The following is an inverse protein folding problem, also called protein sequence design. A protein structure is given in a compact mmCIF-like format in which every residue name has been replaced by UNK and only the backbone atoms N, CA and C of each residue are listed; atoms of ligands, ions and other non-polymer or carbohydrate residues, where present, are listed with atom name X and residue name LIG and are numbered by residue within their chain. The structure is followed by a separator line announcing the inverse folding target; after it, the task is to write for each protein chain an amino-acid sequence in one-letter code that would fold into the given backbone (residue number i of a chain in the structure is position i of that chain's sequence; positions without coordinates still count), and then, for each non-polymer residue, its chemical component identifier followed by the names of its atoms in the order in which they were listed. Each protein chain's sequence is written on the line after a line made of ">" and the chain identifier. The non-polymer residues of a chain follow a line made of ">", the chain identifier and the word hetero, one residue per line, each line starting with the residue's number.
data_IF_648037343169
#
_entry.id   IF_648037343169
#
_cell.length_a   1.000
_cell.length_b   1.000
_cell.length_c   1.000
_cell.angle_alpha   90.00
_cell.angle_beta   90.00
_cell.angle_gamma   90.00
#
_symmetry.space_group_name_H-M   'P 1'
#
loop_
_entity.id
_entity.type
_entity.pdbx_description
1 polymer ?
#
# COMPACT_ATOMS: atom_id res chain seq x y z
N UNK A 1 -11.43 8.99 6.73
CA UNK A 1 -10.99 10.26 6.52
C UNK A 1 -11.93 11.01 6.50
N UNK A 2 -12.09 12.32 6.81
CA UNK A 2 -12.55 13.46 6.38
C UNK A 2 -12.27 14.36 5.38
N UNK A 3 -13.35 14.65 4.76
CA UNK A 3 -13.54 14.86 3.30
C UNK A 3 -14.11 16.64 3.69
N UNK A 4 -13.47 17.89 2.95
CA UNK A 4 -13.78 18.27 2.39
C UNK A 4 -14.57 18.51 0.79
N UNK A 5 -15.83 19.49 1.14
CA UNK A 5 -16.67 19.15 -0.22
C UNK A 5 -17.09 20.87 -0.20
N UNK A 6 -16.68 20.64 -2.08
CA UNK A 6 -17.23 22.08 -2.49
C UNK A 6 -18.49 22.14 -3.96
N UNK A 7 -19.80 22.35 -3.40
CA UNK A 7 -21.10 22.53 -3.81
C UNK A 7 -20.80 23.55 -5.04
N UNK A 8 -20.94 23.75 -6.14
CA UNK A 8 -21.25 24.58 -7.40
C UNK A 8 -22.47 24.51 -7.89
N UNK A 9 -23.57 25.61 -7.32
CA UNK A 9 -24.71 25.14 -7.78
C UNK A 9 -25.12 27.21 -7.67
N UNK A 10 -25.48 27.14 -8.97
CA UNK A 10 -26.16 28.60 -9.28
C UNK A 10 -27.26 28.77 -8.33
N UNK A 11 -28.43 28.20 -8.04
CA UNK A 11 -29.66 27.84 -6.93
C UNK A 11 -29.72 27.69 -5.91
N UNK A 12 -29.77 28.81 -4.88
CA UNK A 12 -29.06 28.19 -3.36
C UNK A 12 -30.06 27.62 -2.96
N UNK A 13 -31.35 27.09 -3.03
CA UNK A 13 -32.15 26.44 -2.58
C UNK A 13 -31.55 25.34 -2.73
N UNK A 14 -31.13 24.58 -4.10
CA UNK A 14 -30.38 23.46 -4.48
C UNK A 14 -29.23 22.85 -3.74
N UNK A 15 -28.40 23.93 -3.74
CA UNK A 15 -26.85 23.57 -2.90
C UNK A 15 -27.06 23.94 -1.54
N UNK A 16 -28.05 24.35 -0.86
CA UNK A 16 -28.56 24.33 1.10
C UNK A 16 -29.05 22.56 0.91
N UNK A 17 -30.05 22.48 0.02
CA UNK A 17 -30.39 20.98 0.31
C UNK A 17 -29.60 20.00 -0.17
N UNK A 18 -28.42 20.10 -1.03
CA UNK A 18 -27.54 19.53 -1.04
C UNK A 18 -26.42 19.41 0.26
N UNK A 19 -25.93 20.63 0.85
CA UNK A 19 -25.43 20.12 1.73
C UNK A 19 -26.00 19.29 3.24
N UNK A 20 -27.46 19.92 3.61
CA UNK A 20 -28.20 19.14 4.54
C UNK A 20 -27.92 17.68 3.96
N UNK A 21 -27.98 17.04 2.67
CA UNK A 21 -28.32 15.65 2.32
C UNK A 21 -26.56 15.15 2.67
N UNK A 22 -25.87 16.06 2.38
CA UNK A 22 -24.10 15.55 2.40
C UNK A 22 -23.82 15.42 4.33
N UNK A 23 -24.72 16.72 5.17
CA UNK A 23 -24.62 16.26 6.53
C UNK A 23 -24.96 14.95 7.32
N UNK A 24 -26.08 14.69 6.38
CA UNK A 24 -26.26 13.50 6.93
C UNK A 24 -25.95 12.00 6.81
N UNK A 25 -24.53 12.24 5.75
CA UNK A 25 -24.00 11.44 5.46
C UNK A 25 -23.26 10.66 6.60
N UNK A 26 -23.05 11.10 7.82
CA UNK A 26 -22.13 10.44 9.06
C UNK A 26 -22.84 9.16 9.72
N UNK A 27 -24.15 8.61 9.41
CA UNK A 27 -24.85 7.83 9.72
C UNK A 27 -24.39 6.55 8.51
N UNK A 28 -24.84 6.90 7.21
CA UNK A 28 -23.57 6.20 6.23
C UNK A 28 -21.79 5.45 6.03
N UNK A 29 -21.21 5.86 7.50
CA UNK A 29 -20.33 5.73 8.03
C UNK A 29 -18.88 7.21 6.69
N UNK A 30 -19.82 7.89 5.91
CA UNK A 30 -18.93 8.81 5.54
C UNK A 30 -18.56 10.00 6.09
N UNK A 31 -17.44 10.82 6.35
CA UNK A 31 -17.24 11.96 7.48
C UNK A 31 -16.91 13.12 6.68
N UNK A 32 -17.86 13.81 6.18
CA UNK A 32 -17.31 15.18 6.18
C UNK A 32 -17.22 16.56 6.88
N UNK A 33 -16.02 16.95 6.67
CA UNK A 33 -15.71 17.88 7.50
C UNK A 33 -15.65 19.71 7.28
N UNK A 34 -16.53 19.26 6.28
CA UNK A 34 -16.90 21.02 5.52
C UNK A 34 -17.31 20.53 4.25
N UNK A 35 -18.50 21.46 4.05
CA UNK A 35 -19.37 21.35 2.90
C UNK A 35 -19.48 23.30 2.20
N UNK A 36 -18.16 23.63 1.22
CA UNK A 36 -18.27 25.07 0.85
C UNK A 36 -19.20 25.08 -0.46
N UNK A 37 -19.75 26.26 -0.62
CA UNK A 37 -20.79 26.59 -1.62
C UNK A 37 -19.88 27.51 -2.72
N UNK A 38 -20.02 27.55 -3.55
CA UNK A 38 -19.64 28.55 -4.83
C UNK A 38 -21.21 28.81 -5.68
N UNK A 39 -21.45 29.87 -6.07
CA UNK A 39 -22.61 29.94 -7.07
C UNK A 39 -22.31 30.19 -8.96
N UNK A 40 -20.81 29.56 -8.79
CA UNK A 40 -20.45 29.63 -10.20
C UNK A 40 -19.18 29.16 -10.31
N UNK A 41 -18.37 28.67 -11.73
CA UNK A 41 -17.32 28.35 -11.74
C UNK A 41 -16.26 28.97 -11.26
N UNK A 42 -16.40 30.29 -11.37
CA UNK A 42 -15.49 31.64 -11.38
C UNK A 42 -14.99 31.11 -9.90
N UNK A 43 -16.21 31.50 -8.80
CA UNK A 43 -15.99 31.08 -7.72
C UNK A 43 -15.51 30.17 -6.98
N UNK A 44 -15.30 28.95 -7.70
CA UNK A 44 -15.15 27.68 -7.37
C UNK A 44 -13.38 27.90 -7.28
N UNK A 45 -13.16 28.40 -8.24
CA UNK A 45 -11.83 28.06 -8.93
C UNK A 45 -10.93 29.19 -7.91
N UNK A 46 -11.14 30.41 -7.17
CA UNK A 46 -10.82 31.06 -6.34
C UNK A 46 -10.66 30.50 -5.36
N UNK A 47 -11.82 29.72 -4.92
CA UNK A 47 -12.00 28.60 -3.73
C UNK A 47 -11.31 27.99 -3.51
N UNK A 48 -10.73 27.08 -4.68
CA UNK A 48 -9.73 26.15 -4.91
C UNK A 48 -8.66 26.63 -4.86
N UNK A 49 -8.50 27.64 -4.81
CA UNK A 49 -6.83 28.66 -4.95
C UNK A 49 -6.45 29.04 -2.84
N UNK A 50 -7.33 29.33 -2.61
CA UNK A 50 -7.15 29.42 -1.47
C UNK A 50 -7.09 28.32 0.02
N UNK A 51 -7.98 27.26 -0.37
CA UNK A 51 -7.90 25.90 0.20
C UNK A 51 -7.88 24.43 -0.09
N UNK A 52 -7.78 23.61 0.04
CA UNK A 52 -8.05 22.13 -0.80
C UNK A 52 -9.53 22.07 -0.40
N UNK A 53 -9.72 21.58 -0.94
CA UNK A 53 -10.61 20.84 -1.56
C UNK A 53 -10.60 18.80 -2.01
N UNK A 54 -11.33 18.25 -1.39
CA UNK A 54 -11.18 16.85 -1.84
C UNK A 54 -12.36 16.50 -2.54
N UNK A 55 -13.21 16.98 -2.88
CA UNK A 55 -14.57 16.40 -4.08
C UNK A 55 -15.27 17.96 -4.19
N UNK A 56 -15.56 18.11 -5.46
CA UNK A 56 -15.90 18.94 -5.84
C UNK A 56 -17.45 18.37 -6.79
N UNK A 57 -18.17 19.31 -6.09
CA UNK A 57 -19.78 18.49 -6.85
C UNK A 57 -20.68 19.60 -7.74
N UNK A 58 -20.63 19.90 -8.56
CA UNK A 58 -21.36 21.02 -9.75
C UNK A 58 -22.56 20.61 -10.50
N UNK A 59 -23.22 21.71 -10.64
CA UNK A 59 -24.31 21.81 -11.43
C UNK A 59 -23.41 22.09 -12.86
N UNK A 60 -24.14 21.53 -14.08
CA UNK A 60 -23.51 21.72 -15.57
C UNK A 60 -23.67 23.16 -15.95
N UNK A 61 -25.24 23.69 -15.64
CA UNK A 61 -25.22 25.20 -16.42
C UNK A 61 -25.46 25.86 -15.34
N UNK A 62 -24.25 26.64 -15.32
CA UNK A 62 -24.34 27.91 -14.75
C UNK A 62 -23.90 28.88 -15.23
N UNK A 63 -24.07 29.98 -14.62
CA UNK A 63 -23.79 31.38 -15.26
C UNK A 63 -22.36 31.99 -15.06
N UNK A 64 -21.70 33.02 -15.82
CA UNK A 64 -20.64 33.07 -16.27
C UNK A 64 -19.41 31.52 -16.23
N UNK A 65 -19.50 30.37 -15.84
CA UNK A 65 -18.93 29.49 -16.29
C UNK A 65 -19.30 28.50 -15.57
N UNK A 66 -19.52 27.85 -16.82
CA UNK A 66 -20.52 26.56 -16.52
C UNK A 66 -19.77 24.88 -15.64
N UNK A 67 -20.32 24.04 -15.50
CA UNK A 67 -19.55 22.83 -14.73
C UNK A 67 -18.23 22.48 -15.51
N UNK A 68 -18.79 22.05 -16.82
CA UNK A 68 -17.44 21.43 -17.89
C UNK A 68 -16.41 21.98 -18.40
N UNK A 69 -17.04 23.56 -18.32
CA UNK A 69 -15.54 24.74 -18.64
C UNK A 69 -14.58 24.73 -16.88
N UNK A 70 -15.48 23.98 -15.65
CA UNK A 70 -14.61 24.74 -14.81
C UNK A 70 -13.90 22.73 -14.32
N UNK A 71 -14.28 22.19 -14.88
CA UNK A 71 -13.45 20.95 -15.03
C UNK A 71 -12.44 20.83 -16.19
N UNK A 72 -12.41 21.38 -17.13
CA UNK A 72 -11.53 21.72 -18.20
C UNK A 72 -10.26 22.58 -17.31
N UNK A 73 -10.62 23.70 -16.78
CA UNK A 73 -9.86 24.33 -15.82
C UNK A 73 -8.91 23.87 -15.06
N UNK A 74 -9.74 22.98 -14.18
CA UNK A 74 -9.05 22.35 -13.25
C UNK A 74 -8.05 20.83 -13.69
N UNK A 75 -8.69 20.07 -14.74
CA UNK A 75 -7.99 19.43 -15.88
C UNK A 75 -6.36 19.73 -15.92
N UNK A 76 -6.91 21.36 -16.69
CA UNK A 76 -5.49 21.72 -16.84
C UNK A 76 -4.28 22.65 -15.72
N UNK A 77 -4.74 22.94 -14.86
CA UNK A 77 -4.16 23.26 -13.85
C UNK A 77 -3.49 22.10 -12.93
N UNK A 78 -3.39 20.91 -13.06
CA UNK A 78 -2.91 19.98 -12.66
C UNK A 78 -3.60 19.28 -10.85
N UNK A 79 -5.16 20.05 -11.20
CA UNK A 79 -5.70 19.75 -9.64
C UNK A 79 -6.36 18.51 -9.52
N UNK A 80 -6.10 17.74 -9.08
CA UNK A 80 -6.34 16.17 -9.03
C UNK A 80 -7.35 16.25 -7.61
N UNK A 81 -8.69 16.84 -8.10
CA UNK A 81 -10.07 16.77 -7.61
C UNK A 81 -10.91 16.29 -8.22
N UNK A 82 -11.31 15.01 -7.59
CA UNK A 82 -12.39 14.49 -8.33
C UNK A 82 -14.05 15.47 -7.93
N UNK A 83 -14.55 14.90 -9.24
CA UNK A 83 -15.35 15.73 -9.76
C UNK A 83 -16.68 14.78 -9.74
N UNK A 84 -18.39 15.12 -9.51
CA UNK A 84 -19.17 14.58 -9.09
C UNK A 84 -19.58 15.60 -10.44
N UNK A 85 -20.77 14.98 -11.03
CA UNK A 85 -21.77 16.41 -11.93
C UNK A 85 -23.26 16.05 -11.98
N UNK A 86 -23.39 17.27 -10.85
CA UNK A 86 -25.45 17.15 -10.90
C UNK A 86 -26.22 17.84 -12.49
N UNK A 87 -26.89 17.35 -12.95
CA UNK A 87 -27.43 17.85 -14.47
C UNK A 87 -29.28 17.64 -14.22
N UNK A 88 -29.46 18.65 -14.71
CA UNK A 88 -31.06 18.17 -15.18
C UNK A 88 -31.58 17.91 -16.28
N UNK A 89 -30.52 17.14 -17.00
CA UNK A 89 -30.84 17.08 -18.48
C UNK A 89 -30.21 15.59 -19.07
N UNK A 90 -30.97 15.09 -19.17
CA UNK A 90 -30.53 13.59 -19.69
C UNK A 90 -30.11 13.82 -21.17
N UNK A 91 -29.29 14.48 -21.08
CA UNK A 91 -28.58 15.12 -22.42
C UNK A 91 -26.92 14.20 -22.68
N UNK A 92 -26.84 12.65 -23.53
CA UNK A 92 -25.93 12.38 -23.34
C UNK A 92 -24.40 12.72 -24.06
N UNK A 93 -24.41 14.22 -24.51
CA UNK A 93 -23.70 14.98 -25.23
C UNK A 93 -22.54 15.78 -23.80
N UNK A 94 -23.40 16.05 -23.10
CA UNK A 94 -22.79 16.25 -21.43
C UNK A 94 -22.10 15.44 -20.72
N UNK A 95 -22.77 14.11 -20.56
CA UNK A 95 -22.57 13.42 -19.34
C UNK A 95 -21.18 12.47 -20.35
N UNK A 96 -20.88 12.44 -21.75
CA UNK A 96 -19.86 12.10 -22.68
C UNK A 96 -18.49 13.04 -22.54
N UNK A 97 -18.97 14.19 -22.56
CA UNK A 97 -17.75 15.21 -22.50
C UNK A 97 -17.68 15.31 -20.74
N UNK A 98 -18.10 15.40 -19.56
CA UNK A 98 -18.07 15.06 -18.43
C UNK A 98 -17.14 13.51 -18.29
N UNK A 99 -17.61 12.74 -18.84
CA UNK A 99 -16.30 11.41 -18.73
C UNK A 99 -15.10 11.50 -19.58
N UNK A 100 -15.20 12.45 -20.31
CA UNK A 100 -13.51 13.05 -21.17
C UNK A 100 -12.72 13.86 -20.02
N UNK A 101 -13.53 14.52 -19.45
CA UNK A 101 -12.46 15.61 -18.68
C UNK A 101 -12.51 14.62 -17.59
N UNK A 102 -12.61 13.45 -17.13
CA UNK A 102 -12.49 12.37 -15.75
C UNK A 102 -13.24 12.48 -14.85
N UNK A 103 -14.98 13.26 -15.04
CA UNK A 103 -15.53 13.00 -13.98
C UNK A 103 -15.82 11.85 -13.29
N UNK A 104 -15.77 11.58 -11.90
CA UNK A 104 -15.97 10.55 -10.87
C UNK A 104 -17.58 10.23 -11.03
N UNK A 105 -18.59 10.64 -11.49
CA UNK A 105 -20.01 10.15 -11.58
C UNK A 105 -20.71 11.51 -12.25
N UNK A 106 -21.81 11.19 -13.06
CA UNK A 106 -22.72 12.12 -13.47
C UNK A 106 -24.31 11.40 -12.97
N UNK A 107 -24.48 12.49 -12.05
CA UNK A 107 -26.08 11.95 -11.24
C UNK A 107 -27.22 13.30 -12.27
N UNK A 108 -28.36 12.32 -11.87
CA UNK A 108 -29.28 13.57 -12.58
C UNK A 108 -30.03 14.20 -11.17
N UNK A 109 -30.35 14.66 -11.82
CA UNK A 109 -31.59 15.94 -10.92
C UNK A 109 -33.32 15.20 -11.16
N UNK A 110 -33.70 15.49 -10.02
CA UNK A 110 -33.80 15.36 -8.47
C UNK A 110 -32.17 14.33 -8.17
N UNK A 111 -31.72 14.66 -7.41
CA UNK A 111 -30.53 14.37 -6.81
C UNK A 111 -31.28 12.87 -5.76
N UNK A 112 -30.63 11.33 -6.57
CA UNK A 112 -31.12 10.51 -5.51
C UNK A 112 -29.81 10.60 -4.45
N UNK A 113 -30.23 10.65 -3.23
CA UNK A 113 -29.65 10.33 -1.87
C UNK A 113 -28.88 8.78 -2.24
N UNK A 114 -29.30 7.92 -2.45
CA UNK A 114 -28.26 6.39 -2.28
C UNK A 114 -27.69 6.55 -3.32
N UNK A 115 -27.39 6.83 -4.54
CA UNK A 115 -26.90 7.28 -5.52
C UNK A 115 -25.13 8.41 -5.90
N UNK A 116 -25.99 9.22 -4.71
CA UNK A 116 -24.83 10.83 -4.49
C UNK A 116 -24.25 9.93 -3.35
N UNK A 117 -24.16 9.09 -2.53
CA UNK A 117 -23.62 8.01 -1.16
C UNK A 117 -22.69 7.17 -1.86
N UNK A 118 -23.46 6.74 -2.82
CA UNK A 118 -22.12 5.71 -3.43
C UNK A 118 -21.47 6.02 -4.37
N UNK A 119 -21.68 6.88 -5.08
CA UNK A 119 -20.40 8.07 -6.11
C UNK A 119 -19.49 8.33 -4.86
N UNK A 120 -19.56 8.75 -3.69
CA UNK A 120 -18.72 9.52 -2.18
C UNK A 120 -17.82 8.73 -2.00
N UNK A 121 -18.63 7.12 -1.23
CA UNK A 121 -18.30 5.88 -1.31
C UNK A 121 -17.01 5.70 -2.08
N UNK A 122 -17.28 5.59 -3.46
CA UNK A 122 -16.01 4.88 -4.04
C UNK A 122 -15.45 6.11 -4.76
N UNK A 123 -15.52 7.23 -4.54
CA UNK A 123 -14.38 8.10 -4.52
C UNK A 123 -13.73 8.43 -3.21
N UNK A 124 -13.99 7.96 -2.18
CA UNK A 124 -13.63 8.03 -0.77
C UNK A 124 -12.53 6.76 -1.48
N UNK A 125 -13.57 5.44 -1.25
CA UNK A 125 -12.29 3.97 -1.20
C UNK A 125 -11.32 4.25 -2.51
N UNK A 126 -11.54 5.05 -3.61
CA UNK A 126 -10.18 5.22 -4.70
C UNK A 126 -9.18 6.37 -4.21
N UNK A 127 -10.01 7.09 -3.32
CA UNK A 127 -8.44 8.11 -2.76
C UNK A 127 -7.76 7.18 -1.77
N UNK A 128 -8.52 6.27 -1.11
CA UNK A 128 -7.48 5.38 -0.12
C UNK A 128 -6.65 4.64 -0.97
N UNK A 129 -7.13 3.87 -1.89
CA UNK A 129 -6.11 3.12 -2.89
C UNK A 129 -5.20 3.89 -3.48
N UNK A 130 -5.55 4.93 -4.24
CA UNK A 130 -4.80 6.07 -4.86
C UNK A 130 -3.30 6.90 -3.85
N UNK A 131 -4.19 7.14 -2.40
CA UNK A 131 -2.79 7.60 -1.95
C UNK A 131 -3.92 8.32 -1.07
N UNK A 132 -4.45 8.11 0.26
CA UNK A 132 -4.79 9.03 1.47
C UNK A 132 -3.55 9.50 1.80
N UNK A 133 -3.33 10.87 2.39
CA UNK A 133 -2.69 11.40 2.96
C UNK A 133 -1.29 11.47 2.72
N UNK A 134 -1.28 12.79 2.31
CA UNK A 134 0.76 13.27 1.57
C UNK A 134 1.13 12.42 2.38
N UNK A 135 1.32 12.07 3.24
CA UNK A 135 1.80 10.73 3.86
C UNK A 135 2.34 9.53 3.50
N UNK A 136 1.04 8.72 3.12
CA UNK A 136 0.43 7.61 1.83
C UNK A 136 1.59 7.61 1.49
N UNK A 137 1.69 8.94 0.19
CA UNK A 137 1.52 9.02 -1.21
C UNK A 137 3.51 9.23 -1.37
N UNK A 138 4.17 10.04 0.04
CA UNK A 138 5.40 10.07 0.33
C UNK A 138 6.05 8.39 0.68
N UNK A 139 5.73 8.07 1.50
CA UNK A 139 6.27 6.76 1.60
C UNK A 139 6.14 5.47 0.93
N UNK A 140 4.89 5.25 -0.06
CA UNK A 140 4.93 4.45 -1.00
C UNK A 140 6.21 5.20 -1.92
N UNK A 141 6.04 5.74 -2.26
CA UNK A 141 7.59 6.25 -3.43
C UNK A 141 9.43 6.28 -2.73
N UNK A 142 9.19 5.94 -1.23
CA UNK A 142 10.15 5.34 -0.56
C UNK A 142 10.19 3.56 -0.48
N UNK A 143 9.20 3.31 -0.79
CA UNK A 143 8.78 2.01 -0.65
C UNK A 143 9.47 1.62 -2.08
N UNK A 144 8.62 1.77 -3.46
CA UNK A 144 8.91 1.80 -4.71
C UNK A 144 10.82 2.06 -5.02
N UNK A 145 11.26 2.91 -4.02
CA UNK A 145 12.69 3.65 -3.94
C UNK A 145 13.40 2.31 -3.45
N UNK A 146 13.07 1.44 -2.29
CA UNK A 146 13.56 0.73 -1.81
C UNK A 146 13.31 -0.87 -2.77
N UNK A 147 12.73 -0.91 -3.27
CA UNK A 147 12.72 -1.77 -4.28
C UNK A 147 12.85 -1.52 -5.49
N UNK A 148 14.07 -0.60 -5.67
CA UNK A 148 14.44 -0.04 -6.87
C UNK A 148 13.09 0.29 -8.00
N UNK A 149 12.43 0.14 -8.25
CA UNK A 149 11.33 0.91 -9.31
C UNK A 149 11.32 2.06 -9.29
N UNK A 150 12.16 3.00 -8.34
CA UNK A 150 12.06 4.31 -8.69
C UNK A 150 12.70 5.09 -8.39
N UNK A 151 13.42 6.38 -8.96
CA UNK A 151 14.98 7.10 -9.24
C UNK A 151 14.88 7.70 -7.78
N UNK A 152 16.46 7.96 -7.27
CA UNK A 152 16.78 8.71 -6.15
C UNK A 152 16.38 9.89 -5.88
N UNK A 153 16.51 10.85 -7.27
CA UNK A 153 16.22 12.17 -7.48
C UNK A 153 14.65 12.49 -7.05
N UNK A 154 13.53 11.24 -7.13
CA UNK A 154 12.11 11.63 -6.79
C UNK A 154 12.57 10.82 -5.51
N UNK A 155 13.42 10.19 -4.41
CA UNK A 155 13.15 9.90 -3.30
C UNK A 155 13.89 10.78 -2.00
N UNK A 156 14.94 11.48 -2.75
CA UNK A 156 15.80 12.60 -2.24
C UNK A 156 14.75 13.56 -1.15
N UNK A 157 13.75 14.04 -1.80
CA UNK A 157 12.88 15.58 -1.66
C UNK A 157 12.21 14.70 -0.31
N UNK A 158 11.51 12.83 -0.54
CA UNK A 158 10.65 12.50 0.94
C UNK A 158 11.64 12.42 1.49
N UNK A 159 12.99 12.17 1.41
CA UNK A 159 14.08 11.19 2.77
C UNK A 159 14.29 12.26 3.71
N UNK A 160 14.60 13.87 2.98
CA UNK A 160 14.62 14.85 3.50
C UNK A 160 13.66 15.52 4.62
N UNK A 161 12.53 14.58 4.56
CA UNK A 161 11.42 15.10 5.79
C UNK A 161 10.99 14.31 6.32
N UNK A 162 11.83 12.56 6.60
CA UNK A 162 11.93 11.87 7.35
C UNK A 162 12.84 12.28 8.29
N UNK A 163 12.61 12.17 10.12
CA UNK A 163 13.58 12.26 11.32
C UNK A 163 14.37 11.21 11.08
N UNK A 164 14.26 10.30 10.40
CA UNK A 164 15.53 9.08 10.00
C UNK A 164 16.61 9.33 9.18
N UNK A 165 16.07 10.26 8.03
CA UNK A 165 16.77 10.46 7.09
C UNK A 165 18.37 11.17 7.29
N UNK A 166 18.69 12.18 8.32
CA UNK A 166 19.91 13.57 7.90
C UNK A 166 21.34 12.72 8.96
N UNK A 167 20.97 12.11 9.64
CA UNK A 167 22.50 11.61 10.41
C UNK A 167 22.52 10.71 11.13
N UNK A 168 21.36 9.49 10.90
CA UNK A 168 21.29 8.34 11.98
C UNK A 168 21.62 7.25 11.26
N UNK A 169 22.09 6.35 11.59
CA UNK A 169 22.49 5.20 10.92
C UNK A 169 21.17 4.19 11.40
N UNK A 170 20.47 3.23 10.55
CA UNK A 170 19.21 2.18 10.28
C UNK A 170 19.45 1.34 10.10
N UNK A 171 18.80 0.25 10.43
CA UNK A 171 18.31 -1.08 9.81
C UNK A 171 17.07 -1.12 9.17
N UNK A 172 16.97 -1.98 8.55
CA UNK A 172 15.53 -2.35 7.87
C UNK A 172 15.43 -3.83 8.48
N UNK A 173 13.90 -3.41 9.09
CA UNK A 173 13.07 -4.75 9.17
C UNK A 173 11.73 -4.92 8.24
N UNK A 174 12.30 -6.58 7.81
CA UNK A 174 11.09 -7.10 6.94
C UNK A 174 10.16 -7.72 7.41
N UNK A 175 8.86 -7.88 7.50
CA UNK A 175 8.14 -8.94 7.67
C UNK A 175 6.85 -8.67 6.65
N UNK A 176 6.22 -10.27 6.64
CA UNK A 176 4.65 -10.53 5.94
C UNK A 176 3.95 -11.11 7.09
N UNK A 177 2.61 -10.25 6.65
CA UNK A 177 1.60 -11.13 7.55
C UNK A 177 0.60 -11.87 6.92
N UNK A 178 0.01 -13.19 7.06
CA UNK A 178 -0.90 -14.10 6.82
C UNK A 178 -2.39 -13.31 7.01
N UNK A 179 -3.05 -12.23 6.19
CA UNK A 179 -3.73 -12.02 6.77
C UNK A 179 -4.55 -10.42 5.04
N UNK A 180 -5.73 -9.80 5.21
CA UNK A 180 -6.30 -9.07 4.65
C UNK A 180 -6.22 -7.30 5.78
N UNK A 181 -5.62 -7.68 6.74
CA UNK A 181 -5.67 -6.47 7.63
C UNK A 181 -4.68 -5.44 6.58
N UNK A 182 -4.78 -4.22 6.15
CA UNK A 182 -3.84 -3.14 6.48
C UNK A 182 -3.40 -2.73 7.46
N UNK A 183 -2.03 -3.33 8.02
CA UNK A 183 -1.81 -3.44 9.19
C UNK A 183 -0.99 -1.72 8.83
N UNK A 184 -0.21 -1.56 7.91
CA UNK A 184 0.54 -0.06 7.42
C UNK A 184 -0.34 1.07 7.26
N UNK A 185 -1.86 0.75 7.59
CA UNK A 185 -2.81 1.99 7.82
C UNK A 185 -2.97 1.77 9.37
N UNK A 186 -2.54 0.82 10.22
CA UNK A 186 -2.88 0.79 11.81
C UNK A 186 -2.49 1.42 12.67
N UNK A 187 -3.31 2.49 13.41
CA UNK A 187 -2.63 3.39 13.90
C UNK A 187 -1.88 2.99 15.31
N UNK A 188 -2.54 2.02 15.73
CA UNK A 188 -2.10 1.93 16.95
C UNK A 188 -0.32 0.64 17.00
N UNK A 189 -0.43 -0.16 16.03
CA UNK A 189 0.85 -0.68 15.16
C UNK A 189 2.31 0.97 15.35
N UNK A 190 1.83 1.82 14.57
CA UNK A 190 2.22 3.16 14.32
C UNK A 190 2.81 3.65 15.73
N UNK A 191 2.20 3.51 16.51
CA UNK A 191 2.55 4.61 17.59
C UNK A 191 3.16 3.79 18.96
N UNK A 192 2.93 2.28 18.62
CA UNK A 192 3.63 1.09 19.32
C UNK A 192 4.98 1.33 18.54
N UNK A 193 5.32 1.49 17.27
CA UNK A 193 6.82 1.56 16.42
C UNK A 193 7.32 2.99 16.94
N UNK A 194 6.47 4.05 17.09
CA UNK A 194 6.72 5.13 17.16
C UNK A 194 7.67 5.25 18.85
N UNK A 195 6.97 5.13 19.69
CA UNK A 195 7.54 4.93 21.03
C UNK A 195 8.86 4.21 21.04
N UNK A 196 9.02 3.19 20.74
CA UNK A 196 9.57 2.12 20.22
C UNK A 196 11.62 2.59 19.86
N UNK A 197 11.18 3.51 18.98
CA UNK A 197 12.40 4.41 17.93
C UNK A 197 12.36 5.51 18.27
N UNK A 198 11.89 6.04 19.44
CA UNK A 198 12.13 7.34 19.68
C UNK A 198 11.62 8.63 18.73
N UNK A 199 10.30 8.24 18.20
CA UNK A 199 9.57 8.98 16.86
C UNK A 199 10.22 9.15 15.69
N UNK A 200 11.25 8.18 15.41
CA UNK A 200 12.03 8.21 14.52
C UNK A 200 11.60 7.35 13.56
N UNK A 201 11.15 6.09 13.87
CA UNK A 201 11.12 4.99 13.05
C UNK A 201 10.10 5.32 11.73
N UNK A 202 10.12 4.75 10.84
CA UNK A 202 8.88 5.10 9.66
C UNK A 202 8.57 3.41 9.09
N UNK A 203 7.59 3.48 8.48
CA UNK A 203 6.53 2.16 8.06
C UNK A 203 6.47 2.34 6.91
N UNK A 204 6.94 1.75 6.10
CA UNK A 204 6.65 1.62 4.63
C UNK A 204 6.31 0.17 3.92
N UNK A 205 5.45 0.23 3.39
CA UNK A 205 4.52 -1.27 2.96
C UNK A 205 3.27 -1.10 2.67
N UNK A 206 2.43 -1.90 1.71
CA UNK A 206 1.21 -2.38 1.24
C UNK A 206 1.10 -3.61 1.40
N UNK A 207 -0.16 -3.57 2.13
CA UNK A 207 -0.93 -5.16 2.49
C UNK A 207 -0.49 -5.98 3.46
N UNK A 208 0.24 -6.70 2.94
CA UNK A 208 0.79 -7.73 4.05
C UNK A 208 2.20 -7.96 3.84
N UNK A 209 2.95 -6.84 2.96
CA UNK A 209 4.35 -6.55 2.89
C UNK A 209 4.44 -5.14 3.69
N UNK A 210 5.30 -5.42 5.37
CA UNK A 210 5.57 -4.49 6.00
C UNK A 210 7.06 -4.48 6.12
N UNK A 211 7.79 -3.35 5.72
CA UNK A 211 8.93 -2.95 5.13
C UNK A 211 9.13 -1.38 6.72
N UNK A 212 10.15 -1.65 7.35
CA UNK A 212 10.10 -0.54 9.19
C UNK A 212 11.31 -0.54 8.86
N UNK A 213 11.69 1.13 9.26
CA UNK A 213 13.45 1.77 8.95
C UNK A 213 13.38 1.97 10.44
N UNK A 214 14.36 1.76 11.51
CA UNK A 214 14.41 1.56 12.40
C UNK A 214 15.64 2.38 13.03
N UNK A 215 15.97 3.32 13.39
CA UNK A 215 17.52 3.60 14.18
C UNK A 215 18.43 2.83 14.73
N UNK A 216 19.25 2.55 14.39
CA UNK A 216 20.01 1.63 15.05
C UNK A 216 20.61 1.13 16.38
N UNK A 217 19.90 2.43 17.32
CA UNK A 217 20.13 1.96 18.39
C UNK A 217 18.61 1.20 19.18
N UNK A 218 17.54 1.20 17.99
CA UNK A 218 16.78 0.67 18.58
C UNK A 218 16.34 -1.10 18.74
N UNK A 219 15.72 -1.72 19.73
CA UNK A 219 16.14 -3.15 19.58
C UNK A 219 15.30 -3.82 19.01
N UNK A 220 15.94 -4.38 17.91
CA UNK A 220 15.28 -5.21 17.03
C UNK A 220 14.17 -6.66 17.12
N UNK A 221 15.09 -7.08 18.79
CA UNK A 221 13.86 -8.08 18.95
C UNK A 221 12.81 -7.59 19.41
N UNK A 222 12.74 -6.37 20.09
CA UNK A 222 11.26 -5.33 20.48
C UNK A 222 10.67 -5.38 19.05
N UNK A 223 11.88 -4.76 18.30
CA UNK A 223 10.62 -4.76 16.56
C UNK A 223 10.21 -5.99 16.41
N UNK A 224 10.78 -6.74 16.19
CA UNK A 224 10.10 -8.67 16.05
C UNK A 224 9.33 -8.96 17.12
N UNK A 225 9.25 -8.49 18.22
CA UNK A 225 8.01 -8.60 19.35
C UNK A 225 6.76 -8.15 18.97
N UNK A 226 7.21 -7.04 18.16
CA UNK A 226 5.90 -5.87 18.38
C UNK A 226 5.31 -6.59 16.98
N UNK A 227 5.97 -6.96 16.33
CA UNK A 227 5.12 -7.54 14.95
C UNK A 227 4.43 -9.32 15.10
N UNK A 228 5.31 -9.66 16.14
CA UNK A 228 4.97 -11.08 16.31
C UNK A 228 3.46 -11.14 17.26
N UNK A 229 3.43 -10.28 18.03
CA UNK A 229 2.22 -9.90 18.61
C UNK A 229 1.31 -9.68 17.94
N UNK A 230 1.33 -9.17 16.68
CA UNK A 230 0.26 -8.89 15.40
C UNK A 230 -0.27 -9.97 14.16
N UNK A 231 0.71 -11.39 14.50
CA UNK A 231 0.48 -12.05 14.09
C UNK A 231 1.30 -12.39 12.79
N UNK A 232 2.94 -11.96 12.32
CA UNK A 232 4.03 -12.08 11.77
C UNK A 232 4.46 -13.71 12.61
N UNK A 233 5.01 -14.20 11.36
CA UNK A 233 5.42 -15.08 11.11
C UNK A 233 6.63 -15.21 11.66
N UNK A 234 7.65 -14.37 11.33
CA UNK A 234 8.91 -13.86 11.71
C UNK A 234 8.84 -12.41 11.16
N UNK A 235 10.15 -11.70 11.50
CA UNK A 235 10.50 -10.19 10.86
C UNK A 235 12.15 -10.45 11.11
N UNK A 236 12.53 -10.25 9.83
CA UNK A 236 14.16 -10.02 9.29
C UNK A 236 14.47 -8.80 9.33
N UNK A 237 16.16 -8.25 9.80
CA UNK A 237 16.74 -7.43 9.99
C UNK A 237 17.84 -7.24 8.84
N UNK A 238 18.18 -6.16 8.09
CA UNK A 238 19.06 -5.93 7.49
C UNK A 238 20.17 -5.30 8.57
N UNK A 239 22.31 -5.53 7.99
CA UNK A 239 22.56 -5.06 8.93
C UNK A 239 22.51 -3.67 8.55
N UNK A 240 23.01 -2.45 9.26
CA UNK A 240 22.96 -1.33 9.63
C UNK A 240 23.23 -0.60 8.36
N UNK A 241 22.76 0.67 8.06
CA UNK A 241 22.67 1.12 6.62
C UNK A 241 22.99 2.59 7.28
N UNK A 242 23.42 3.85 5.65
CA UNK A 242 23.26 4.92 6.15
C UNK A 242 23.09 5.81 5.06
N UNK A 243 21.91 6.70 5.12
CA UNK A 243 21.78 7.55 3.73
C UNK A 243 20.92 6.93 3.30
N UNK A 244 20.03 7.87 2.02
CA UNK A 244 18.81 7.11 1.62
C UNK A 244 19.78 6.05 0.42
N UNK A 245 20.74 6.24 0.04
CA UNK A 245 21.40 5.19 -1.37
C UNK A 245 21.58 4.06 -0.70
N UNK A 246 22.11 3.47 0.24
CA UNK A 246 21.96 2.37 1.26
C UNK A 246 20.51 1.61 1.48
N UNK A 247 19.48 2.09 1.21
CA UNK A 247 18.11 2.08 1.10
C UNK A 247 17.70 0.67 0.68
N UNK A 248 18.32 0.41 -1.22
CA UNK A 248 17.88 -1.06 -1.45
C UNK A 248 18.76 -1.47 -1.38
N UNK A 249 19.47 -1.44 -0.93
CA UNK A 249 21.01 -2.37 -0.35
C UNK A 249 20.13 -3.45 1.21
N UNK A 250 19.61 -2.29 1.79
CA UNK A 250 19.16 -3.22 3.31
C UNK A 250 18.02 -3.85 2.64
N UNK A 251 17.20 -3.23 2.19
CA UNK A 251 15.96 -3.65 1.28
C UNK A 251 16.27 -5.51 1.32
N UNK A 252 16.47 -5.49 0.14
CA UNK A 252 17.14 -6.66 -1.04
C UNK A 252 17.64 -7.68 0.54
N UNK A 253 18.71 -7.22 1.93
CA UNK A 253 19.42 -7.66 2.21
C UNK A 253 18.21 -8.24 3.29
N UNK A 254 17.54 -7.50 4.28
CA UNK A 254 16.22 -8.12 5.25
C UNK A 254 14.95 -9.50 3.99
N UNK A 255 15.13 -8.85 2.90
CA UNK A 255 14.52 -9.68 2.50
C UNK A 255 14.85 -11.31 1.96
N UNK A 256 16.11 -11.19 1.76
CA UNK A 256 16.58 -12.55 1.50
C UNK A 256 17.00 -12.66 2.87
N UNK A 257 16.86 -12.41 3.74
CA UNK A 257 17.10 -12.83 5.14
C UNK A 257 15.40 -13.47 5.79
N UNK A 258 14.65 -12.63 5.16
CA UNK A 258 13.43 -13.39 5.38
C UNK A 258 12.77 -14.43 4.47
N UNK A 259 13.87 -14.97 3.55
CA UNK A 259 13.16 -15.77 2.96
C UNK A 259 13.88 -17.09 3.14
N UNK A 260 14.71 -17.06 4.25
CA UNK A 260 15.17 -18.07 5.47
C UNK A 260 14.38 -18.73 6.18
N UNK A 261 13.08 -17.87 6.53
CA UNK A 261 12.39 -18.03 7.69
C UNK A 261 11.97 -19.01 8.19
N UNK A 262 11.66 -19.83 6.79
CA UNK A 262 11.02 -21.01 6.49
C UNK A 262 11.81 -22.59 7.34
N UNK A 263 13.26 -22.42 7.57
CA UNK A 263 14.40 -23.17 8.06
C UNK A 263 14.42 -23.17 9.61
N UNK A 264 13.34 -21.96 9.68
CA UNK A 264 13.98 -21.55 11.65
C UNK A 264 12.00 -21.14 11.93
N UNK A 265 11.37 -21.99 11.79
CA UNK A 265 10.46 -21.41 12.39
C UNK A 265 9.83 -21.52 13.78
N UNK A 266 10.69 -21.36 14.15
CA UNK A 266 10.51 -21.14 15.81
C UNK A 266 11.33 -19.67 16.13
N UNK A 267 11.77 -19.09 15.22
CA UNK A 267 12.59 -17.83 15.60
C UNK A 267 11.70 -16.27 14.68
N UNK A 268 11.46 -15.48 15.73
CA UNK A 268 10.96 -14.41 15.50
C UNK A 268 11.36 -13.32 14.66
N UNK A 269 13.16 -13.13 14.97
CA UNK A 269 13.56 -12.47 14.42
C UNK A 269 15.11 -13.28 13.70
N UNK A 270 15.03 -12.60 12.68
CA UNK A 270 16.11 -13.23 11.82
C UNK A 270 17.12 -12.58 11.64
N UNK A 271 18.36 -12.82 11.34
CA UNK A 271 19.23 -11.97 11.33
C UNK A 271 20.45 -12.45 10.46
N UNK A 272 21.51 -11.72 9.51
CA UNK A 272 22.58 -12.15 9.07
C UNK A 272 23.60 -13.31 9.58
N UNK A 273 23.92 -13.39 10.94
CA UNK A 273 24.95 -14.39 11.73
C UNK A 273 24.20 -15.39 11.48
N UNK A 274 22.41 -15.75 11.05
CA UNK A 274 21.53 -16.83 11.24
C UNK A 274 21.76 -17.54 9.99
N UNK A 275 22.04 -17.03 8.77
CA UNK A 275 22.34 -17.06 7.70
C UNK A 275 23.66 -17.55 6.94
N UNK A 276 24.55 -17.03 7.69
CA UNK A 276 26.07 -17.11 7.38
C UNK A 276 26.51 -18.06 7.51
N UNK A 277 26.17 -18.93 8.20
CA UNK A 277 26.91 -20.26 8.79
C UNK A 277 26.39 -21.62 7.68
N UNK A 278 24.99 -20.99 6.94
CA UNK A 278 24.50 -21.92 6.22
C UNK A 278 25.47 -22.34 4.41
N UNK A 279 25.30 -23.18 4.32
CA UNK A 279 26.19 -23.53 3.00
C UNK A 279 25.36 -22.80 1.67
N UNK A 280 26.37 -21.81 1.03
CA UNK A 280 25.83 -21.75 -0.12
C UNK A 280 25.85 -22.48 -1.73
N UNK A 281 26.98 -23.14 -1.45
CA UNK A 281 26.99 -24.44 -2.50
C UNK A 281 26.35 -25.83 -1.96
N UNK A 282 25.79 -25.91 -3.06
CA UNK A 282 25.04 -27.75 -3.19
C UNK A 282 25.24 -28.29 -4.49
N UNK A 283 25.00 -29.73 -4.43
CA UNK A 283 24.26 -30.55 -5.58
C UNK A 283 23.08 -31.23 -5.11
N UNK A 284 22.18 -30.81 -6.05
CA UNK A 284 21.20 -31.82 -6.46
C UNK A 284 21.06 -32.57 -6.40
N UNK A 285 20.67 -34.15 -5.50
CA UNK A 285 20.74 -35.11 -5.10
C UNK A 285 19.77 -36.22 -6.34
N UNK A 286 20.21 -35.98 -7.76
CA UNK A 286 19.58 -36.46 -8.54
C UNK A 286 19.14 -37.83 -9.01
N UNK A 287 20.26 -38.95 -8.27
CA UNK A 287 19.74 -40.32 -7.99
C UNK A 287 18.71 -40.50 -7.48
N UNK A 288 18.98 -39.80 -6.15
CA UNK A 288 17.42 -39.95 -4.82
C UNK A 288 15.78 -39.27 -5.72
N UNK A 289 16.23 -38.38 -6.70
CA UNK A 289 15.04 -37.51 -7.70
C UNK A 289 14.70 -38.86 -8.21
N UNK A 290 15.40 -39.91 -9.33
CA UNK A 290 15.44 -40.82 -10.05
C UNK A 290 14.43 -41.69 -9.54
N UNK A 291 15.30 -42.43 -8.11
CA UNK A 291 14.41 -43.10 -7.63
C UNK A 291 13.04 -42.95 -7.06
N UNK A 292 12.64 -41.71 -6.95
CA UNK A 292 11.33 -41.10 -6.16
C UNK A 292 10.63 -41.28 -7.55
N UNK A 293 10.89 -40.84 -9.05
CA UNK A 293 10.32 -40.78 -9.92
C UNK A 293 10.04 -42.43 -10.54
N UNK A 294 10.94 -43.26 -10.36
CA UNK A 294 10.80 -45.23 -10.21
C UNK A 294 9.66 -45.22 -9.71
N UNK A 295 9.44 -44.96 -8.33
CA UNK A 295 8.55 -45.32 -7.23
C UNK A 295 7.18 -44.66 -7.86
N UNK A 296 7.14 -43.10 -8.31
CA UNK A 296 5.81 -42.38 -8.67
C UNK A 296 5.06 -43.58 -9.87
N UNK A 297 6.23 -44.40 -10.46
CA UNK A 297 5.63 -45.45 -11.85
C UNK A 297 4.79 -46.42 -11.00
N UNK A 298 5.58 -47.00 -9.67
CA UNK A 298 4.47 -48.17 -9.81
C UNK A 298 3.50 -47.81 -8.40
N UNK A 299 3.14 -46.53 -8.50
CA UNK A 299 2.12 -46.19 -7.23
C UNK A 299 2.54 -46.70 -5.78
N UNK A 300 3.46 -47.13 -5.52
CA UNK A 300 3.46 -47.21 -3.86
C UNK A 300 3.23 -45.62 -3.02
N UNK A 301 2.19 -45.34 -2.34
CA UNK A 301 2.43 -44.18 -1.65
C UNK A 301 3.32 -44.04 -0.68
N UNK A 302 3.60 -45.38 -0.10
CA UNK A 302 3.92 -45.16 1.09
C UNK A 302 5.35 -45.39 1.03
N UNK A 303 6.14 -45.83 0.00
CA UNK A 303 7.38 -45.75 -0.67
C UNK A 303 7.57 -44.31 -0.94
N UNK A 304 6.66 -43.68 -1.54
CA UNK A 304 6.76 -41.98 -2.31
C UNK A 304 6.82 -41.33 -1.04
N UNK A 305 6.28 -41.29 -0.19
CA UNK A 305 6.08 -40.36 1.24
C UNK A 305 7.71 -40.64 1.98
N UNK A 306 8.35 -42.04 2.11
CA UNK A 306 9.07 -42.52 2.65
C UNK A 306 10.41 -41.73 2.38
N UNK A 307 10.36 -41.68 0.51
CA UNK A 307 11.42 -40.99 0.23
C UNK A 307 11.27 -39.40 -0.09
N UNK A 308 10.17 -38.84 0.20
CA UNK A 308 10.12 -37.64 0.06
C UNK A 308 10.52 -36.98 1.08
N UNK A 309 10.16 -38.10 2.56
CA UNK A 309 10.84 -37.29 3.89
C UNK A 309 12.35 -37.13 3.84
N UNK A 310 12.81 -38.42 2.83
CA UNK A 310 14.18 -38.71 3.37
C UNK A 310 14.88 -37.14 2.80
N UNK A 311 14.24 -36.91 0.96
CA UNK A 311 14.53 -35.44 -0.10
C UNK A 311 14.45 -34.75 0.76
N UNK A 312 14.05 -34.53 1.88
CA UNK A 312 13.30 -33.16 2.51
C UNK A 312 13.43 -33.46 3.67
N UNK A 313 14.18 -34.40 4.34
CA UNK A 313 14.47 -34.28 5.21
C UNK A 313 15.25 -32.50 6.25
N UNK A 314 14.25 -32.13 7.32
CA UNK A 314 14.66 -30.88 8.21
C UNK A 314 16.06 -31.08 8.57
N UNK A 315 17.43 -31.96 8.78
CA UNK A 315 18.17 -31.45 9.10
C UNK A 315 19.10 -31.63 8.40
N UNK A 316 19.11 -31.92 7.31
CA UNK A 316 20.10 -31.53 6.25
C UNK A 316 19.30 -30.26 5.17
N UNK A 317 18.13 -29.88 5.28
CA UNK A 317 17.74 -28.55 4.26
C UNK A 317 18.06 -27.03 4.88
N UNK A 318 18.33 -27.48 7.26
CA UNK A 318 18.85 -26.54 7.64
C UNK A 318 20.65 -26.33 7.35
N UNK A 319 21.20 -26.92 7.03
CA UNK A 319 22.59 -26.91 6.41
C UNK A 319 22.96 -25.61 5.73
N UNK A 320 22.12 -25.71 4.50
CA UNK A 320 21.67 -24.87 3.43
C UNK A 320 20.71 -24.03 3.30
N UNK A 321 21.42 -22.71 2.43
CA UNK A 321 20.72 -21.99 1.95
C UNK A 321 19.12 -21.74 1.74
N UNK A 322 18.33 -21.13 2.04
CA UNK A 322 17.03 -21.21 1.10
C UNK A 322 16.62 -21.77 -0.34
N UNK A 323 18.01 -21.34 -1.21
CA UNK A 323 18.23 -21.62 -2.58
C UNK A 323 18.51 -23.07 -2.89
N UNK A 324 19.16 -23.66 -2.03
CA UNK A 324 19.01 -25.69 -1.84
C UNK A 324 17.66 -25.87 -2.05
N UNK A 325 16.73 -25.11 -1.30
CA UNK A 325 15.24 -25.92 -0.68
C UNK A 325 14.19 -25.92 -2.24
N UNK A 326 14.38 -24.21 -2.72
CA UNK A 326 13.98 -24.22 -3.80
C UNK A 326 13.89 -24.51 -5.05
N UNK A 327 16.05 -25.11 -5.55
CA UNK A 327 16.09 -25.54 -6.30
C UNK A 327 16.00 -27.33 -6.20
N UNK A 328 16.04 -27.70 -5.19
CA UNK A 328 15.37 -28.99 -5.01
C UNK A 328 13.73 -29.51 -5.29
N UNK A 329 12.94 -28.65 -4.78
CA UNK A 329 11.70 -28.31 -4.85
C UNK A 329 11.13 -28.04 -6.62
N UNK A 330 11.86 -27.29 -7.42
CA UNK A 330 11.81 -27.11 -8.68
C UNK A 330 12.13 -28.58 -9.48
N UNK A 331 13.61 -29.00 -9.12
CA UNK A 331 13.92 -30.50 -9.76
C UNK A 331 13.06 -31.24 -9.51
N UNK A 332 12.76 -32.05 -8.31
CA UNK A 332 11.66 -32.67 -8.02
C UNK A 332 10.24 -32.55 -8.82
N UNK A 333 9.66 -31.17 -8.76
CA UNK A 333 8.29 -30.82 -9.72
C UNK A 333 8.48 -31.08 -10.92
N UNK A 334 9.64 -31.27 -11.63
CA UNK A 334 10.00 -30.72 -13.04
C UNK A 334 9.77 -32.56 -13.57
N UNK A 335 10.59 -33.45 -12.59
CA UNK A 335 11.41 -34.57 -12.91
C UNK A 335 9.41 -35.38 -12.51
N UNK A 336 8.35 -34.62 -12.05
CA UNK A 336 7.33 -35.51 -11.96
C UNK A 336 6.34 -35.20 -13.05
N UNK A 337 6.25 -34.29 -13.83
CA UNK A 337 5.36 -33.85 -15.20
C UNK A 337 6.20 -35.00 -16.29
#
# INVERSE_FOLDING_TARGET
>A
MRMDILIVEDQRRIAEGLSVMLSSCKEDGIQIERTLIADNGVQALKMLEQQPVDLLITDIRMPIMDGLELMRRCSVQHRDVPFIILSGYDDFKYAQKAIEYGAKAYLLKPVDRAALYAAIRRIDAEKREKGGDPHTARRQLLLHYARGEEKIDNAVPVWRTQKIGTETTYYVAYTQFDGTADLVSDPSLRESLLALTDSRGLILGERDEVLTLCPAQTSAVSVAELFAGRGAQATAISDTAKNLDALPAAYREAREIFCHRLLFPQKVLLQWSDIRPLRKDFTIPYKEIDKLKNRFGAMDENEIKTALAQLFDRKTLSQYRIGYTLALCDTVYRCMR
#
